data_IF_933951988678
#
_entry.id   IF_933951988678
#
_cell.length_a   1.000
_cell.length_b   1.000
_cell.length_c   1.000
_cell.angle_alpha   90.00
_cell.angle_beta   90.00
_cell.angle_gamma   90.00
#
_symmetry.space_group_name_H-M   'P 1'
#
loop_
_entity.id
_entity.type
_entity.pdbx_description
1 polymer ?
#
# COMPACT_ATOMS: atom_id res chain seq x y z
N UNK A 1 9.33 -19.86 -9.40
CA UNK A 1 8.57 -19.02 -9.84
C UNK A 1 7.52 -18.13 -8.95
N UNK A 2 7.85 -17.15 -8.67
CA UNK A 2 6.63 -16.18 -7.86
C UNK A 2 5.54 -16.39 -8.32
N UNK A 3 4.27 -16.41 -7.72
CA UNK A 3 2.98 -16.65 -8.01
C UNK A 3 2.84 -15.20 -7.94
N UNK A 4 2.14 -14.61 -9.09
CA UNK A 4 2.17 -13.37 -9.51
C UNK A 4 0.34 -13.68 -8.90
N UNK A 5 0.31 -12.97 -7.91
CA UNK A 5 -1.09 -12.64 -7.48
C UNK A 5 -1.89 -11.42 -7.07
N UNK A 6 -3.20 -12.01 -7.95
CA UNK A 6 -3.90 -10.94 -8.39
C UNK A 6 -4.91 -10.50 -7.13
N UNK A 7 -4.85 -9.39 -6.82
CA UNK A 7 -5.90 -8.76 -5.87
C UNK A 7 -6.74 -7.79 -6.32
N UNK A 8 -7.56 -7.76 -5.95
CA UNK A 8 -9.08 -6.63 -6.44
C UNK A 8 -8.96 -5.42 -5.54
N UNK A 9 -9.03 -4.00 -5.53
CA UNK A 9 -8.77 -3.59 -4.47
C UNK A 9 -10.32 -2.40 -4.80
N UNK A 10 -11.31 -2.50 -3.57
CA UNK A 10 -12.29 -1.24 -3.73
C UNK A 10 -11.60 0.39 -3.71
N UNK A 11 -11.97 0.77 -4.98
CA UNK A 11 -11.78 2.52 -4.98
C UNK A 11 -13.02 3.21 -4.07
N UNK A 12 -13.98 2.46 -3.33
CA UNK A 12 -14.89 3.05 -2.58
C UNK A 12 -14.87 3.19 -1.28
N UNK A 13 -13.81 2.06 -1.02
CA UNK A 13 -13.88 1.59 0.86
C UNK A 13 -11.95 1.66 1.20
N UNK A 14 -11.74 1.01 0.28
CA UNK A 14 -10.31 0.55 0.10
C UNK A 14 -10.10 -0.89 0.32
N UNK A 15 -11.52 -1.68 0.45
CA UNK A 15 -11.26 -3.58 0.82
C UNK A 15 -10.67 -3.96 -0.47
N UNK A 16 -9.42 -4.87 0.27
CA UNK A 16 -8.83 -6.02 -0.46
C UNK A 16 -10.05 -7.48 -0.89
N UNK A 17 -9.83 -7.64 -1.85
CA UNK A 17 -10.15 -9.49 -2.07
C UNK A 17 -9.29 -9.85 -3.24
N UNK A 18 -9.03 -11.27 -2.76
CA UNK A 18 -8.51 -12.18 -4.11
C UNK A 18 -9.40 -12.37 -5.28
N UNK A 19 -10.59 -12.54 -5.55
CA UNK A 19 -11.75 -12.89 -5.94
C UNK A 19 -12.22 -11.42 -6.22
N UNK A 20 -12.76 -11.75 -7.72
CA UNK A 20 -13.66 -10.50 -8.28
C UNK A 20 -15.43 -11.20 -8.26
N UNK A 21 -16.01 -10.13 -7.12
CA UNK A 21 -17.54 -10.47 -6.99
C UNK A 21 -18.30 -10.12 -7.72
N UNK A 22 -18.23 -8.76 -8.16
CA UNK A 22 -18.91 -7.63 -9.11
C UNK A 22 -19.47 -6.59 -8.03
N UNK A 23 -19.59 -6.68 -6.56
CA UNK A 23 -19.95 -6.52 -5.39
C UNK A 23 -18.86 -6.67 -4.39
N UNK A 24 -18.39 -5.09 -3.78
CA UNK A 24 -17.70 -5.02 -2.90
C UNK A 24 -18.32 -5.75 -1.32
N UNK A 25 -17.90 -6.61 -0.49
CA UNK A 25 -18.21 -7.15 0.28
C UNK A 25 -17.99 -6.25 1.81
N UNK A 26 -17.50 -5.47 1.61
CA UNK A 26 -17.04 -4.25 2.35
C UNK A 26 -18.51 -3.19 3.02
N UNK A 27 -18.11 -2.23 1.52
CA UNK A 27 -19.42 -1.65 1.53
C UNK A 27 -20.39 -1.62 0.82
N UNK A 28 -20.96 -3.02 0.10
CA UNK A 28 -21.68 -3.23 -0.93
C UNK A 28 -21.83 -2.59 -2.16
N UNK A 29 -20.95 -1.73 -2.44
CA UNK A 29 -21.10 -1.09 -4.09
C UNK A 29 -20.63 -1.87 -5.47
N UNK A 30 -21.11 -1.02 -6.30
CA UNK A 30 -20.98 -1.92 -7.49
C UNK A 30 -20.07 -1.10 -8.50
N UNK A 31 -19.63 -1.76 -9.27
CA UNK A 31 -18.30 -1.00 -10.45
C UNK A 31 -16.90 -0.39 -9.81
N UNK A 32 -17.32 -0.73 -8.13
CA UNK A 32 -15.86 0.15 -7.35
C UNK A 32 -14.88 -0.97 -7.23
N UNK A 33 -14.24 -2.01 -7.74
CA UNK A 33 -13.68 -2.91 -8.01
C UNK A 33 -12.64 -2.70 -8.87
N UNK A 34 -11.39 -2.52 -8.50
CA UNK A 34 -10.26 -2.61 -9.76
C UNK A 34 -9.17 -3.76 -9.37
N UNK A 35 -8.77 -4.10 -10.19
CA UNK A 35 -7.55 -5.35 -10.49
C UNK A 35 -6.16 -4.34 -9.90
N UNK A 36 -5.44 -4.96 -9.17
CA UNK A 36 -3.94 -4.78 -8.64
C UNK A 36 -3.42 -6.23 -8.50
N UNK A 37 -2.34 -6.05 -9.64
CA UNK A 37 -1.42 -7.31 -10.11
C UNK A 37 -0.42 -6.79 -8.90
N UNK A 38 -0.16 -7.73 -7.96
CA UNK A 38 0.83 -7.57 -7.25
C UNK A 38 1.97 -8.45 -7.92
N UNK A 39 2.70 -7.60 -8.70
CA UNK A 39 3.85 -7.81 -8.95
C UNK A 39 4.89 -7.84 -7.42
N UNK A 40 5.85 -8.94 -6.97
CA UNK A 40 6.81 -8.79 -6.01
C UNK A 40 7.68 -7.65 -6.76
N UNK A 41 7.19 -6.54 -5.92
CA UNK A 41 8.13 -5.36 -5.78
C UNK A 41 8.98 -5.89 -4.75
N UNK A 42 10.22 -6.78 -4.95
CA UNK A 42 11.52 -6.75 -4.14
C UNK A 42 11.09 -5.58 -3.00
N UNK A 43 10.73 -5.95 -1.92
CA UNK A 43 10.49 -4.88 -0.58
C UNK A 43 12.11 -4.45 -0.05
N UNK A 44 12.59 -3.82 -1.10
CA UNK A 44 14.10 -3.40 -0.78
C UNK A 44 13.94 -1.84 -0.89
N UNK A 45 12.88 -1.15 -0.22
CA UNK A 45 13.30 0.13 0.81
C UNK A 45 12.30 0.44 1.74
N UNK A 46 12.55 -0.34 2.92
CA UNK A 46 12.09 0.84 4.06
C UNK A 46 13.50 -0.01 5.14
N UNK A 47 14.65 0.31 4.31
CA UNK A 47 15.62 0.22 5.80
C UNK A 47 16.61 1.15 5.52
N UNK A 48 16.67 2.52 6.32
CA UNK A 48 18.09 3.16 6.75
C UNK A 48 17.88 4.79 6.14
N UNK A 49 17.23 5.47 6.73
CA UNK A 49 18.21 6.20 7.67
C UNK A 49 17.55 7.21 8.62
N UNK A 50 18.47 6.81 9.83
CA UNK A 50 17.90 7.67 10.85
C UNK A 50 18.67 9.41 10.98
N UNK A 51 17.64 10.25 10.64
CA UNK A 51 17.58 11.40 10.75
C UNK A 51 18.55 11.67 11.81
N UNK A 52 19.56 11.52 11.62
CA UNK A 52 20.82 12.08 12.56
C UNK A 52 21.16 13.70 12.56
N UNK A 53 20.33 13.98 13.84
CA UNK A 53 21.09 14.85 14.66
C UNK A 53 22.22 16.34 13.77
N UNK A 54 21.95 17.32 13.27
CA UNK A 54 22.81 18.60 13.89
C UNK A 54 22.09 19.77 13.65
N UNK A 55 21.09 20.07 14.50
CA UNK A 55 20.65 21.00 14.93
C UNK A 55 21.76 21.37 16.15
N UNK A 56 22.90 22.30 15.63
CA UNK A 56 23.45 23.34 16.52
C UNK A 56 22.71 24.15 16.97
N UNK A 57 22.85 24.31 18.61
CA UNK A 57 22.44 25.03 19.53
C UNK A 57 23.64 26.46 19.39
N UNK A 58 23.09 27.57 18.92
CA UNK A 58 23.51 28.52 18.99
C UNK A 58 23.06 29.32 20.27
N UNK A 59 23.37 29.01 21.37
CA UNK A 59 23.35 30.02 22.71
C UNK A 59 24.44 30.33 23.45
N UNK A 60 25.15 31.55 23.03
CA UNK A 60 26.95 32.58 23.05
C UNK A 60 26.48 33.74 23.03
N UNK A 61 25.70 34.35 24.25
CA UNK A 61 25.89 35.76 24.72
C UNK A 61 25.66 35.18 26.28
#
# INVERSE_FOLDING_TARGET
MAKTKTVFYCTNCGNETPKWMGRCPSCGAYNTMEEHVEKPVAAGKAKSAPVGMSRKPQAGR
#
